data_IF_183402324412
#
_entry.id   IF_183402324412
#
_cell.length_a   1.000
_cell.length_b   1.000
_cell.length_c   1.000
_cell.angle_alpha   90.00
_cell.angle_beta   90.00
_cell.angle_gamma   90.00
#
_symmetry.space_group_name_H-M   'P 1'
#
loop_
_entity.id
_entity.type
_entity.pdbx_description
1 polymer ?
#
# COMPACT_ATOMS: atom_id res chain seq x y z
N UNK A 1 -2.57 -16.94 -10.04
CA UNK A 1 -1.67 -16.86 -8.73
C UNK A 1 -2.13 -16.23 -7.81
N UNK A 2 -2.47 -17.02 -6.41
CA UNK A 2 -3.53 -15.50 -5.72
C UNK A 2 -2.66 -15.64 -4.00
N UNK A 3 -2.54 -13.89 -3.65
CA UNK A 3 -2.26 -14.04 -2.19
C UNK A 3 -3.18 -14.22 -1.24
N UNK A 4 -3.37 -15.07 -0.11
CA UNK A 4 -4.36 -15.26 0.65
C UNK A 4 -3.85 -14.80 2.17
N UNK A 5 -4.60 -14.08 2.65
CA UNK A 5 -4.30 -13.17 3.92
C UNK A 5 -4.65 -14.33 4.68
N UNK A 6 -4.35 -14.11 6.47
CA UNK A 6 -4.60 -14.23 7.34
C UNK A 6 -5.97 -14.92 7.69
N UNK A 7 -6.94 -13.97 7.77
CA UNK A 7 -8.38 -14.44 7.26
C UNK A 7 -9.21 -14.98 6.65
N UNK A 8 -7.97 -15.77 5.37
CA UNK A 8 -8.26 -16.93 4.94
C UNK A 8 -9.01 -16.06 3.28
N UNK A 9 -9.10 -14.61 3.18
CA UNK A 9 -9.36 -13.98 2.01
C UNK A 9 -8.62 -13.59 1.05
N UNK A 10 -9.02 -13.42 -0.40
CA UNK A 10 -7.68 -13.41 -0.66
C UNK A 10 -7.75 -11.74 -1.54
N UNK A 11 -6.39 -11.19 -1.26
CA UNK A 11 -6.30 -10.14 -1.13
C UNK A 11 -5.34 -9.42 -2.58
N UNK A 12 -4.95 -10.48 -3.44
CA UNK A 12 -4.74 -9.93 -5.03
C UNK A 12 -4.46 -11.71 -5.85
N UNK A 13 -5.20 -11.14 -7.07
CA UNK A 13 -5.14 -12.11 -7.73
C UNK A 13 -3.90 -11.77 -9.27
N UNK A 14 -3.23 -12.15 -9.28
CA UNK A 14 -2.98 -12.29 -10.75
C UNK A 14 -2.95 -13.28 -11.88
N UNK A 15 -3.56 -12.72 -13.28
CA UNK A 15 -3.86 -13.76 -14.17
C UNK A 15 -2.69 -13.29 -15.02
N UNK A 16 -2.15 -14.62 -15.68
CA UNK A 16 -1.18 -14.09 -16.75
C UNK A 16 -1.40 -14.98 -18.07
N UNK A 17 -1.15 -15.20 -19.11
CA UNK A 17 -1.70 -15.88 -20.35
C UNK A 17 0.05 -17.17 -20.21
N UNK A 18 -0.20 -18.26 -20.13
CA UNK A 18 0.61 -19.30 -19.94
C UNK A 18 2.19 -19.06 -21.08
N UNK A 19 2.14 -17.78 -22.19
CA UNK A 19 3.06 -17.97 -23.03
C UNK A 19 4.16 -16.42 -22.03
N UNK A 20 3.75 -15.85 -21.21
CA UNK A 20 4.31 -14.49 -20.71
C UNK A 20 4.37 -15.18 -18.88
N UNK A 21 5.97 -15.33 -18.76
CA UNK A 21 6.39 -15.58 -17.59
C UNK A 21 5.67 -14.27 -16.23
N UNK A 22 6.41 -14.52 -14.87
CA UNK A 22 5.66 -14.35 -13.87
C UNK A 22 6.82 -13.25 -13.14
N UNK A 23 6.64 -11.98 -12.70
CA UNK A 23 7.59 -11.28 -11.97
C UNK A 23 7.23 -11.33 -10.97
N UNK A 24 8.23 -12.03 -10.12
CA UNK A 24 8.14 -12.26 -8.72
C UNK A 24 8.46 -10.99 -7.58
N UNK A 25 9.78 -10.37 -8.51
CA UNK A 25 9.82 -9.04 -7.23
C UNK A 25 8.49 -8.13 -7.61
N UNK A 26 7.89 -8.51 -8.21
CA UNK A 26 6.37 -7.55 -8.23
C UNK A 26 5.62 -8.21 -7.82
N UNK A 27 5.32 -9.37 -7.29
CA UNK A 27 4.68 -9.99 -6.42
C UNK A 27 5.50 -10.09 -5.06
N UNK A 28 6.43 -9.85 -4.95
CA UNK A 28 7.07 -9.29 -3.62
C UNK A 28 7.04 -8.04 -2.66
N UNK A 29 7.18 -7.08 -4.10
CA UNK A 29 6.51 -5.88 -3.76
C UNK A 29 5.20 -5.43 -3.31
N UNK A 30 4.30 -6.47 -4.03
CA UNK A 30 2.36 -6.21 -4.03
C UNK A 30 2.27 -6.91 -2.68
N UNK A 31 3.03 -7.76 -2.46
CA UNK A 31 2.84 -8.82 -1.21
C UNK A 31 2.97 -7.59 0.33
N UNK A 32 4.32 -7.14 -0.30
CA UNK A 32 5.23 -5.81 1.12
C UNK A 32 3.79 -4.90 1.09
N UNK A 33 3.31 -4.30 0.37
CA UNK A 33 2.05 -3.26 0.16
C UNK A 33 1.06 -3.55 1.10
N UNK A 34 0.99 -5.08 0.44
CA UNK A 34 -0.63 -5.31 0.92
C UNK A 34 -0.10 -5.39 2.90
N UNK A 35 0.54 -6.03 3.59
CA UNK A 35 1.38 -5.77 4.85
C UNK A 35 1.45 -4.65 5.11
N UNK A 36 1.68 -4.07 4.73
CA UNK A 36 1.50 -2.61 4.85
C UNK A 36 0.88 -2.05 5.12
N UNK A 37 -0.28 -2.05 4.74
CA UNK A 37 -1.71 -2.11 4.78
C UNK A 37 -2.62 -2.38 5.39
N UNK A 38 -2.51 -3.68 5.40
CA UNK A 38 -3.06 -4.38 6.88
C UNK A 38 -2.56 -3.55 8.48
N UNK A 39 -1.36 -3.23 8.59
CA UNK A 39 -0.64 -3.18 9.51
C UNK A 39 -0.85 -1.46 10.03
N UNK A 40 -0.77 -0.84 8.54
CA UNK A 40 -0.92 1.18 8.86
C UNK A 40 -1.95 1.69 8.37
N UNK A 41 -3.23 0.55 7.90
CA UNK A 41 -3.70 1.22 7.09
C UNK A 41 -3.39 2.52 5.84
N UNK A 42 -2.58 2.24 5.39
CA UNK A 42 -2.12 3.54 4.49
C UNK A 42 -2.13 2.67 2.74
N UNK A 43 -2.06 3.75 1.91
CA UNK A 43 -1.75 2.85 0.51
C UNK A 43 -0.57 3.32 -0.35
N UNK A 44 -0.49 2.55 -0.86
CA UNK A 44 1.43 2.73 -1.50
C UNK A 44 0.31 3.06 -3.52
N UNK A 45 1.62 4.20 -3.97
CA UNK A 45 1.43 4.63 -5.29
C UNK A 45 1.76 3.49 -5.58
N UNK A 46 1.53 3.73 -7.51
CA UNK A 46 2.58 2.99 -8.37
C UNK A 46 4.08 2.97 -8.35
N UNK A 47 4.50 1.77 -8.71
CA UNK A 47 6.00 1.23 -8.25
C UNK A 47 6.59 1.53 -6.59
N UNK A 48 5.41 1.81 -5.91
CA UNK A 48 5.77 2.07 -4.98
C UNK A 48 6.97 0.68 -3.87
N UNK A 49 7.91 1.14 -3.59
CA UNK A 49 9.12 0.18 -2.52
C UNK A 49 8.57 0.44 -1.44
N UNK A 50 8.70 -0.81 -0.59
CA UNK A 50 9.64 -0.78 1.17
C UNK A 50 10.90 0.72 1.08
N UNK A 51 9.83 1.71 2.07
CA UNK A 51 10.79 3.15 2.65
C UNK A 51 10.40 4.00 1.64
N UNK A 52 9.21 3.64 0.44
CA UNK A 52 9.06 4.99 0.09
C UNK A 52 8.14 5.62 0.51
N UNK A 53 7.44 7.14 0.09
CA UNK A 53 6.52 7.78 0.90
C UNK A 53 5.41 6.89 0.33
N UNK A 54 4.20 6.86 1.06
CA UNK A 54 2.95 6.18 1.13
C UNK A 54 1.43 7.16 1.16
N UNK A 55 0.57 7.04 0.91
CA UNK A 55 -0.72 7.83 0.43
C UNK A 55 -1.54 7.64 1.59
N UNK A 56 -1.78 9.07 2.12
CA UNK A 56 -2.99 8.27 3.56
C UNK A 56 -4.78 8.00 2.66
N UNK A 57 -5.00 7.42 2.88
CA UNK A 57 -6.00 6.95 2.85
C UNK A 57 -7.40 8.30 2.45
N UNK A 58 -8.24 8.42 1.82
CA UNK A 58 -9.25 9.36 2.40
C UNK A 58 -10.26 8.85 3.36
N UNK A 59 -10.06 7.66 3.94
CA UNK A 59 -11.11 7.37 4.62
C UNK A 59 -10.23 7.76 6.42
N UNK A 60 -9.38 8.38 5.77
CA UNK A 60 -8.71 8.94 7.32
C UNK A 60 -8.90 10.46 7.31
N UNK A 61 -9.01 11.32 8.36
CA UNK A 61 -9.19 12.19 8.51
C UNK A 61 -8.26 12.83 8.65
N UNK A 62 -8.04 14.27 8.66
CA UNK A 62 -6.59 15.25 9.11
C UNK A 62 -6.28 14.93 10.30
N UNK A 63 -7.32 14.76 11.41
CA UNK A 63 -7.13 14.54 13.00
C UNK A 63 -6.96 12.99 12.70
N UNK A 64 -7.16 12.24 12.40
CA UNK A 64 -6.67 10.69 12.82
C UNK A 64 -5.16 10.64 12.01
N UNK A 65 -5.05 11.46 10.92
CA UNK A 65 -3.56 11.42 10.30
C UNK A 65 -2.60 12.49 10.94
N UNK A 66 -3.02 13.59 11.82
CA UNK A 66 -2.19 13.97 12.74
C UNK A 66 -1.76 12.71 13.97
N UNK A 67 -2.44 11.58 14.39
CA UNK A 67 -2.31 10.59 15.23
C UNK A 67 -1.31 10.09 14.67
N UNK A 68 -1.54 9.40 13.16
CA UNK A 68 -0.95 8.78 12.68
C UNK A 68 0.62 9.31 12.20
N UNK A 69 0.37 9.73 11.64
CA UNK A 69 1.68 10.54 11.13
C UNK A 69 1.79 12.15 11.75
N UNK A 70 2.94 12.31 12.75
CA UNK A 70 3.24 13.15 14.12
C UNK A 70 4.06 13.88 13.06
N UNK A 71 4.49 13.29 12.03
CA UNK A 71 5.88 14.15 11.69
C UNK A 71 5.09 15.19 10.44
N UNK A 72 4.10 14.90 9.80
CA UNK A 72 3.25 15.27 9.37
C UNK A 72 2.96 14.86 7.63
N UNK A 73 2.22 15.17 6.71
CA UNK A 73 2.08 15.27 5.32
C UNK A 73 2.43 16.25 4.23
N UNK A 74 2.38 15.75 3.43
CA UNK A 74 2.19 16.85 2.12
C UNK A 74 0.56 16.82 1.25
N UNK A 75 0.07 17.64 1.13
CA UNK A 75 -1.12 17.47 0.50
C UNK A 75 -1.07 18.28 -0.71
N UNK A 76 -0.77 17.19 -1.93
CA UNK A 76 -1.00 17.09 -3.46
C UNK A 76 -2.44 18.04 -4.01
N UNK A 77 -3.06 17.37 -3.29
CA UNK A 77 -4.65 17.59 -3.46
C UNK A 77 -5.66 17.15 -2.30
N UNK A 78 -7.18 18.05 -2.38
CA UNK A 78 -7.87 17.11 -1.21
C UNK A 78 -7.71 15.71 -1.26
N UNK A 79 -7.37 15.21 -2.05
CA UNK A 79 -7.97 13.45 -1.97
C UNK A 79 -6.38 12.68 -1.74
N UNK A 80 -5.17 13.29 -2.14
CA UNK A 80 -3.97 12.89 -2.55
C UNK A 80 -3.32 13.48 -1.77
N UNK A 81 -2.55 12.67 -0.12
CA UNK A 81 -1.89 12.95 0.93
C UNK A 81 -0.73 11.98 0.82
N UNK A 82 0.58 12.65 1.20
CA UNK A 82 1.92 11.83 0.92
C UNK A 82 2.44 11.98 2.38
N UNK A 83 2.82 11.07 2.58
CA UNK A 83 3.90 11.02 4.16
C UNK A 83 4.57 9.71 3.82
N UNK A 84 5.67 9.95 4.49
CA UNK A 84 7.14 8.97 4.98
C UNK A 84 6.81 7.67 5.29
N UNK A 85 6.73 6.87 4.94
CA UNK A 85 5.98 5.10 5.57
C UNK A 85 6.40 4.98 6.74
N UNK A 86 5.22 4.66 7.36
CA UNK A 86 5.74 4.29 9.11
C UNK A 86 6.11 3.19 9.44
N UNK A 87 6.75 3.42 10.76
CA UNK A 87 7.65 2.28 10.92
C UNK A 87 6.97 1.12 11.88
#
# INVERSE_FOLDING_TARGET
MFVIGPDKKVKLMLIYPMSTGRNFDEVLRALDAIQLNAKHNVATPVNWKPGNDVIIPTTVSDEQAKQKFPAGWKTLKPYLRVAAQPK
#
